data_IF_805703897491
#
_entry.id   IF_805703897491
#
_cell.length_a   1.000
_cell.length_b   1.000
_cell.length_c   1.000
_cell.angle_alpha   90.00
_cell.angle_beta   90.00
_cell.angle_gamma   90.00
#
_symmetry.space_group_name_H-M   'P 1'
#
loop_
_entity.id
_entity.type
_entity.pdbx_description
1 polymer ?
#
# COMPACT_ATOMS: atom_id res chain seq x y z
N UNK A 1 56.36 -22.88 -2.68
CA UNK A 1 54.77 -23.10 -1.75
C UNK A 1 53.44 -22.51 -2.65
N UNK A 2 52.84 -23.30 -3.37
CA UNK A 2 51.64 -22.49 -4.30
C UNK A 2 50.44 -22.06 -2.89
N UNK A 3 50.38 -20.53 -3.39
CA UNK A 3 49.32 -20.17 -2.63
C UNK A 3 48.09 -20.54 -2.97
N UNK A 4 47.63 -20.77 -1.90
CA UNK A 4 45.77 -21.26 -1.91
C UNK A 4 45.51 -20.05 -2.44
N UNK A 5 44.47 -20.47 -3.76
CA UNK A 5 43.29 -19.44 -4.21
C UNK A 5 42.07 -19.98 -3.29
N UNK A 6 41.17 -18.79 -2.97
CA UNK A 6 40.49 -18.59 -2.18
C UNK A 6 39.04 -18.94 -3.03
N UNK A 7 38.90 -20.54 -2.78
CA UNK A 7 37.86 -21.11 -3.30
C UNK A 7 36.92 -20.29 -3.45
N UNK A 8 35.99 -20.31 -5.16
CA UNK A 8 34.43 -19.55 -4.87
C UNK A 8 33.64 -20.54 -3.93
N UNK A 9 32.51 -19.77 -2.95
CA UNK A 9 31.76 -20.44 -1.95
C UNK A 9 30.73 -20.91 -3.13
N UNK A 10 30.81 -21.57 -3.68
CA UNK A 10 29.35 -22.11 -4.44
C UNK A 10 28.32 -22.22 -3.28
N UNK A 11 27.04 -21.73 -3.51
CA UNK A 11 25.59 -21.44 -2.77
C UNK A 11 25.32 -23.22 -2.35
N UNK A 12 25.35 -23.62 -1.62
CA UNK A 12 25.36 -25.23 -1.60
C UNK A 12 24.25 -25.53 -0.95
N UNK A 13 22.94 -25.26 -1.66
CA UNK A 13 21.60 -25.76 -1.57
C UNK A 13 20.49 -25.15 -2.29
N UNK A 14 19.23 -25.97 -2.57
CA UNK A 14 18.01 -25.54 -2.95
C UNK A 14 17.85 -24.15 -2.68
N UNK A 15 17.05 -23.44 -3.44
CA UNK A 15 16.74 -21.94 -3.23
C UNK A 15 15.48 -21.82 -2.59
N UNK A 16 15.75 -20.60 -1.00
CA UNK A 16 14.60 -20.27 -0.68
C UNK A 16 13.37 -19.56 -1.68
N UNK A 17 12.06 -20.43 -1.71
CA UNK A 17 11.35 -19.73 -2.45
C UNK A 17 10.21 -18.57 -1.95
N UNK A 18 10.14 -17.28 -2.15
CA UNK A 18 8.99 -16.94 -1.76
C UNK A 18 8.24 -16.33 -2.92
N UNK A 19 6.72 -16.63 -2.68
CA UNK A 19 5.96 -15.85 -3.90
C UNK A 19 5.58 -14.53 -3.54
N UNK A 20 5.39 -13.82 -4.61
CA UNK A 20 4.66 -12.60 -4.73
C UNK A 20 3.78 -12.18 -5.57
N UNK A 21 2.69 -11.41 -5.37
CA UNK A 21 1.40 -10.87 -5.48
C UNK A 21 1.74 -9.46 -5.56
N UNK A 22 1.26 -9.07 -7.46
CA UNK A 22 1.36 -7.53 -7.71
C UNK A 22 0.10 -7.55 -8.79
N UNK A 23 -0.46 -6.32 -8.78
CA UNK A 23 -1.32 -6.05 -10.11
C UNK A 23 -0.45 -5.56 -11.08
N UNK A 24 0.51 -6.30 -12.15
CA UNK A 24 1.37 -6.23 -12.71
C UNK A 24 0.89 -5.58 -14.38
N UNK A 25 -0.61 -5.95 -14.46
CA UNK A 25 -1.60 -5.51 -15.91
C UNK A 25 -2.92 -5.13 -15.44
N UNK A 26 -3.47 -4.56 -16.23
CA UNK A 26 -4.49 -3.72 -16.04
C UNK A 26 -6.16 -4.95 -15.94
N UNK A 27 -6.79 -4.69 -15.29
CA UNK A 27 -7.83 -3.47 -14.91
C UNK A 27 -6.75 -3.19 -13.87
N UNK A 28 -5.59 -3.31 -12.72
CA UNK A 28 -5.12 -3.49 -11.75
C UNK A 28 -4.56 -2.14 -11.90
N UNK A 29 -3.93 -1.50 -10.91
CA UNK A 29 -2.90 -0.03 -10.99
C UNK A 29 -1.33 -0.70 -11.38
N UNK A 30 -1.41 -1.26 -12.27
CA UNK A 30 -0.04 -1.11 -13.18
C UNK A 30 1.54 -0.80 -12.20
N UNK A 31 1.08 0.53 -12.54
CA UNK A 31 2.24 1.81 -12.18
C UNK A 31 2.84 1.12 -10.52
N UNK A 32 1.88 0.80 -9.58
CA UNK A 32 1.61 0.70 -8.45
C UNK A 32 2.32 -0.90 -8.02
N UNK A 33 1.87 -1.84 -8.95
CA UNK A 33 2.43 -3.23 -9.48
C UNK A 33 4.14 -3.09 -9.29
N UNK A 34 4.54 -2.17 -10.53
CA UNK A 34 5.82 -1.98 -10.94
C UNK A 34 6.49 -1.41 -9.65
N UNK A 35 6.33 -0.83 -9.38
CA UNK A 35 7.24 -0.16 -7.79
C UNK A 35 7.15 -1.02 -6.92
N UNK A 36 6.01 -1.90 -5.95
CA UNK A 36 6.29 -3.36 -5.41
C UNK A 36 7.21 -3.71 -5.63
N UNK A 37 7.13 -4.51 -6.71
CA UNK A 37 7.96 -5.52 -7.60
C UNK A 37 9.32 -5.10 -7.90
N UNK A 38 9.55 -3.63 -7.73
CA UNK A 38 10.97 -2.83 -7.80
C UNK A 38 11.50 -3.56 -6.43
N UNK A 39 10.59 -2.79 -5.52
CA UNK A 39 11.30 -3.28 -4.04
C UNK A 39 11.26 -4.78 -3.62
N UNK A 40 10.47 -5.67 -4.09
CA UNK A 40 10.52 -7.06 -3.75
C UNK A 40 11.97 -7.29 -4.17
N UNK A 41 12.13 -7.18 -5.89
CA UNK A 41 13.42 -7.47 -6.28
C UNK A 41 14.33 -6.82 -5.55
N UNK A 42 14.60 -5.77 -5.30
CA UNK A 42 15.51 -5.18 -4.91
C UNK A 42 16.15 -5.34 -3.60
N UNK A 43 14.86 -6.09 -2.76
CA UNK A 43 15.76 -6.57 -1.39
C UNK A 43 15.55 -8.23 -1.17
N UNK A 44 15.90 -8.99 -2.35
CA UNK A 44 16.01 -10.19 -2.56
C UNK A 44 17.45 -10.10 -3.17
N UNK A 45 17.74 -9.44 -3.88
CA UNK A 45 19.45 -9.01 -4.06
C UNK A 45 20.24 -8.34 -3.11
N UNK A 46 19.61 -7.95 -2.32
CA UNK A 46 20.41 -7.43 -1.16
C UNK A 46 20.85 -8.57 -0.22
N UNK A 47 19.53 -9.48 -0.11
CA UNK A 47 19.24 -10.80 0.37
C UNK A 47 20.44 -11.47 0.44
N UNK A 48 20.50 -12.07 -1.30
CA UNK A 48 21.47 -12.81 -1.72
C UNK A 48 22.73 -12.40 -1.65
N UNK A 49 23.41 -10.80 -1.25
CA UNK A 49 24.39 -10.30 -1.58
C UNK A 49 25.14 -10.42 -0.27
N UNK A 50 23.72 -10.46 0.83
CA UNK A 50 24.36 -10.82 1.99
C UNK A 50 24.33 -12.22 2.42
N UNK A 51 24.57 -13.24 1.58
CA UNK A 51 24.71 -14.37 2.12
C UNK A 51 23.43 -15.27 1.94
N UNK A 52 22.33 -14.80 1.62
CA UNK A 52 20.90 -15.60 1.25
C UNK A 52 19.93 -15.96 2.88
N UNK A 53 19.75 -17.01 2.72
CA UNK A 53 18.90 -17.57 4.24
C UNK A 53 19.50 -18.82 4.21
N UNK A 54 20.39 -18.34 5.47
CA UNK A 54 21.41 -19.56 5.69
C UNK A 54 22.48 -19.75 4.50
N UNK A 55 23.37 -19.20 3.84
CA UNK A 55 23.73 -19.92 2.60
C UNK A 55 23.22 -20.39 1.57
N UNK A 56 21.48 -20.37 1.74
CA UNK A 56 21.14 -20.32 0.53
C UNK A 56 20.33 -19.15 -0.37
N UNK A 57 20.34 -19.48 -1.71
CA UNK A 57 19.31 -17.87 -2.20
C UNK A 57 17.96 -18.03 -2.06
N UNK A 58 17.69 -16.43 -1.98
CA UNK A 58 16.69 -16.39 -2.03
C UNK A 58 15.89 -16.37 -3.50
N UNK A 59 14.95 -16.52 -3.94
CA UNK A 59 14.30 -17.09 -5.04
C UNK A 59 12.97 -16.03 -5.18
N UNK A 60 12.54 -14.92 -5.89
CA UNK A 60 11.25 -14.60 -5.94
C UNK A 60 10.53 -15.26 -6.97
N UNK A 61 9.59 -16.23 -6.69
CA UNK A 61 8.68 -16.20 -7.92
C UNK A 61 7.27 -15.36 -7.97
N UNK A 62 6.76 -14.46 -8.88
CA UNK A 62 6.20 -13.73 -9.35
C UNK A 62 4.75 -13.70 -9.60
N UNK A 63 3.89 -13.46 -9.38
CA UNK A 63 2.94 -13.64 -10.13
C UNK A 63 1.60 -12.43 -9.85
N UNK A 64 1.36 -11.94 -11.12
CA UNK A 64 0.64 -10.94 -11.80
C UNK A 64 -1.11 -11.33 -11.36
N UNK A 65 -1.83 -10.56 -10.17
CA UNK A 65 -3.25 -10.51 -10.02
C UNK A 65 -3.95 -9.94 -10.89
N UNK A 66 -3.33 -8.63 -11.62
CA UNK A 66 -4.26 -7.76 -12.44
C UNK A 66 -5.91 -7.29 -11.32
N UNK A 67 -5.26 -7.21 -10.03
CA UNK A 67 -6.31 -6.82 -9.24
C UNK A 67 -7.34 -7.52 -9.16
N UNK A 68 -7.34 -8.52 -9.95
CA UNK A 68 -8.41 -9.61 -9.78
C UNK A 68 -8.11 -10.51 -8.61
N UNK A 69 -9.88 -10.72 -7.23
CA UNK A 69 -9.78 -11.74 -6.31
C UNK A 69 -9.59 -13.06 -6.63
N UNK A 70 -9.60 -13.59 -7.80
CA UNK A 70 -9.85 -14.71 -7.84
C UNK A 70 -8.39 -15.34 -8.29
N UNK A 71 -8.48 -14.27 -9.60
CA UNK A 71 -6.68 -14.78 -9.79
C UNK A 71 -5.49 -14.62 -9.07
N UNK A 72 -5.69 -13.75 -7.78
CA UNK A 72 -4.99 -14.08 -6.96
C UNK A 72 -5.26 -14.96 -5.51
N UNK A 73 -6.44 -15.41 -5.77
CA UNK A 73 -6.62 -16.51 -4.52
C UNK A 73 -5.97 -18.41 -5.88
N UNK A 74 -6.27 -18.32 -7.16
CA UNK A 74 -5.63 -19.10 -7.71
C UNK A 74 -3.97 -18.88 -8.17
N UNK A 75 -3.36 -17.86 -8.09
CA UNK A 75 -2.09 -17.43 -7.58
C UNK A 75 -1.59 -17.92 -6.32
N UNK A 76 -2.07 -18.17 -5.44
CA UNK A 76 -1.90 -18.55 -3.71
C UNK A 76 -1.82 -20.21 -4.01
N UNK A 77 -2.57 -20.66 -4.70
CA UNK A 77 -2.75 -21.82 -4.80
C UNK A 77 -1.49 -22.48 -5.77
N UNK A 78 -1.00 -21.91 -6.81
CA UNK A 78 0.14 -22.15 -7.23
C UNK A 78 1.28 -21.81 -6.81
N UNK A 79 1.38 -20.78 -5.78
CA UNK A 79 2.49 -20.62 -5.52
C UNK A 79 2.76 -21.89 -4.11
N UNK A 80 1.86 -22.62 -3.66
CA UNK A 80 1.48 -23.30 -2.53
C UNK A 80 2.16 -24.37 -3.17
N UNK A 81 1.81 -25.05 -4.30
CA UNK A 81 2.49 -26.23 -5.09
C UNK A 81 3.48 -25.89 -5.86
N UNK A 82 4.33 -24.99 -5.98
CA UNK A 82 5.67 -24.53 -6.15
C UNK A 82 6.66 -24.66 -5.08
N UNK A 83 5.88 -25.13 -3.44
CA UNK A 83 6.85 -25.21 -2.12
C UNK A 83 7.34 -23.80 -1.95
N UNK A 84 6.92 -22.68 -2.37
CA UNK A 84 6.87 -21.53 -1.49
C UNK A 84 7.17 -21.35 0.03
N UNK A 85 7.83 -20.64 0.73
CA UNK A 85 8.20 -20.81 2.04
C UNK A 85 6.80 -19.60 2.92
N UNK A 86 6.88 -18.96 2.21
CA UNK A 86 5.56 -17.66 2.33
C UNK A 86 5.39 -16.64 1.00
N UNK A 87 4.32 -15.89 1.15
CA UNK A 87 3.82 -15.12 0.06
C UNK A 87 4.25 -13.65 0.37
N UNK A 88 4.44 -12.93 -0.50
CA UNK A 88 5.03 -11.52 -0.37
C UNK A 88 3.34 -10.41 -1.06
N UNK A 89 3.22 -9.64 -0.73
CA UNK A 89 2.06 -8.62 -1.45
C UNK A 89 1.34 -8.67 -1.02
N UNK A 90 0.09 -7.62 -1.37
CA UNK A 90 -0.47 -7.40 -2.22
C UNK A 90 -0.78 -5.60 -2.03
N UNK A 91 -0.96 -5.06 -3.43
CA UNK A 91 -1.68 -3.94 -3.17
C UNK A 91 -2.95 -3.47 -2.96
N UNK A 92 -4.02 -4.25 -3.81
CA UNK A 92 -5.31 -3.56 -3.77
C UNK A 92 -6.05 -4.25 -2.68
N UNK A 93 -6.84 -3.58 -1.89
CA UNK A 93 -7.12 -4.45 -0.54
C UNK A 93 -8.03 -5.46 -0.53
N UNK A 94 -9.14 -5.34 -1.77
CA UNK A 94 -10.07 -6.64 -2.19
C UNK A 94 -8.98 -8.06 -2.57
N UNK A 95 -8.18 -7.66 -3.00
CA UNK A 95 -7.11 -8.70 -3.51
C UNK A 95 -6.54 -8.86 -2.55
N UNK A 96 -5.73 -8.18 -2.13
CA UNK A 96 -5.22 -8.63 -0.46
C UNK A 96 -5.88 -9.92 0.27
N UNK A 97 -7.44 -9.14 0.46
CA UNK A 97 -8.52 -10.30 1.60
C UNK A 97 -8.67 -11.66 0.60
N UNK A 98 -8.83 -11.82 -0.39
CA UNK A 98 -8.75 -12.96 -1.50
C UNK A 98 -7.77 -13.70 -1.30
N UNK A 99 -6.50 -12.90 -1.34
CA UNK A 99 -5.07 -13.95 -0.99
C UNK A 99 -5.03 -14.65 0.32
N UNK A 100 -5.33 -13.56 0.92
CA UNK A 100 -5.27 -13.71 2.75
C UNK A 100 -6.61 -15.34 3.39
N UNK A 101 -7.30 -15.09 2.84
CA UNK A 101 -8.11 -16.21 2.88
C UNK A 101 -7.46 -17.65 2.65
N UNK A 102 -7.01 -17.41 1.10
CA UNK A 102 -6.53 -18.91 0.50
C UNK A 102 -5.27 -18.95 1.23
N UNK A 103 -4.05 -18.08 1.55
CA UNK A 103 -2.99 -18.62 2.62
C UNK A 103 -3.56 -19.17 3.51
N UNK A 104 -4.94 -18.66 4.43
CA UNK A 104 -4.84 -19.21 5.78
C UNK A 104 -5.52 -20.57 5.40
N UNK A 105 -6.30 -20.70 4.40
CA UNK A 105 -6.86 -22.25 4.16
C UNK A 105 -5.55 -23.24 3.77
N UNK A 106 -4.59 -22.59 3.58
CA UNK A 106 -3.39 -23.91 3.11
C UNK A 106 -2.01 -23.69 3.60
N UNK A 107 -2.79 -22.86 5.00
CA UNK A 107 -1.57 -23.15 6.15
C UNK A 107 0.00 -22.38 5.42
N UNK A 108 -0.05 -21.30 4.42
CA UNK A 108 0.78 -20.60 3.94
C UNK A 108 1.20 -18.77 4.68
N UNK A 109 2.10 -19.16 5.11
CA UNK A 109 2.41 -17.71 5.60
C UNK A 109 2.56 -16.43 4.65
N UNK A 110 1.48 -15.39 5.03
CA UNK A 110 1.07 -14.34 4.02
C UNK A 110 1.56 -12.79 4.82
N UNK A 111 2.56 -12.63 3.78
CA UNK A 111 3.19 -10.85 4.58
C UNK A 111 2.14 -9.65 3.37
N UNK A 112 1.46 -9.29 3.81
CA UNK A 112 0.72 -8.06 3.16
C UNK A 112 1.20 -7.18 3.43
N UNK A 113 2.05 -6.48 2.19
CA UNK A 113 2.65 -5.43 1.74
C UNK A 113 1.93 -3.93 1.93
N UNK A 114 1.32 -3.76 1.07
CA UNK A 114 0.79 -2.85 1.12
C UNK A 114 -1.39 -2.42 1.45
N UNK A 115 -1.76 -3.34 1.32
CA UNK A 115 -3.22 -3.15 1.20
C UNK A 115 -3.51 -2.99 2.54
N UNK A 116 -4.58 -2.00 3.26
CA UNK A 116 -4.77 -1.32 4.32
C UNK A 116 -6.34 -1.79 4.74
N UNK A 117 -7.50 -2.69 4.21
CA UNK A 117 -8.34 -2.79 4.97
C UNK A 117 -8.06 -3.85 6.20
N UNK A 118 -8.95 -2.85 7.07
CA UNK A 118 -8.59 -3.26 8.31
C UNK A 118 -8.98 -5.18 8.74
N UNK A 119 -9.74 -5.45 8.38
CA UNK A 119 -10.09 -7.01 8.49
C UNK A 119 -9.50 -7.45 6.76
N UNK A 120 -8.35 -8.19 7.04
CA UNK A 120 -8.00 -8.92 5.27
C UNK A 120 -8.35 -10.15 5.59
N UNK A 121 -8.49 -10.77 7.03
CA UNK A 121 -9.58 -11.64 7.18
C UNK A 121 -10.36 -11.91 8.22
N UNK A 122 -11.45 -11.98 8.41
CA UNK A 122 -12.67 -12.14 9.30
C UNK A 122 -12.52 -12.93 10.40
N UNK A 123 -11.08 -14.20 10.76
CA UNK A 123 -11.07 -14.41 11.21
C UNK A 123 -9.45 -14.31 12.13
N UNK A 124 -9.17 -14.18 13.39
CA UNK A 124 -7.83 -14.36 13.23
C UNK A 124 -6.89 -15.65 12.93
N UNK A 125 -5.82 -15.24 12.29
CA UNK A 125 -5.39 -16.30 11.80
C UNK A 125 -3.79 -15.93 12.30
N UNK A 126 -2.55 -17.41 11.97
CA UNK A 126 -1.57 -17.13 12.13
C UNK A 126 -0.97 -17.09 11.03
N UNK A 127 -1.70 -17.30 10.35
CA UNK A 127 -0.67 -17.05 8.41
C UNK A 127 -0.80 -16.04 7.97
N UNK A 128 -1.47 -14.71 8.49
CA UNK A 128 -1.71 -13.84 7.62
C UNK A 128 -0.81 -12.67 8.87
N UNK A 129 0.15 -11.78 8.41
CA UNK A 129 0.70 -10.36 8.81
C UNK A 129 0.45 -9.29 7.43
N UNK A 130 0.13 -8.15 8.11
CA UNK A 130 0.52 -7.18 7.25
C UNK A 130 1.62 -5.84 7.65
N UNK A 131 1.91 -5.08 6.99
CA UNK A 131 2.91 -4.51 7.01
C UNK A 131 2.70 -3.06 7.12
N UNK A 132 1.74 -2.76 6.11
CA UNK A 132 0.81 -1.16 5.85
C UNK A 132 0.02 -1.49 6.84
N UNK A 133 -0.25 0.21 7.68
CA UNK A 133 -1.17 0.59 8.89
C UNK A 133 -2.60 0.19 8.03
N UNK A 134 -3.80 0.25 9.46
CA UNK A 134 -5.22 -0.12 9.18
C UNK A 134 -5.51 1.33 8.27
N UNK A 135 -6.63 0.76 7.27
CA UNK A 135 -7.59 1.58 7.01
C UNK A 135 -7.53 2.69 7.91
N UNK A 136 -8.49 1.99 8.99
CA UNK A 136 -9.21 3.02 9.54
C UNK A 136 -8.08 3.91 10.36
N UNK A 137 -7.18 3.40 10.76
CA UNK A 137 -5.98 4.63 11.34
C UNK A 137 -5.65 5.33 10.34
N UNK A 138 -5.46 5.31 9.13
CA UNK A 138 -5.38 6.32 8.23
C UNK A 138 -6.36 7.38 7.79
N UNK A 139 -7.55 7.07 7.61
CA UNK A 139 -8.54 7.73 7.74
C UNK A 139 -9.66 8.31 8.49
N UNK A 140 -8.59 8.29 9.51
CA UNK A 140 -8.83 9.00 10.86
C UNK A 140 -8.02 10.25 11.10
N UNK A 141 -6.85 9.59 10.73
CA UNK A 141 -6.19 10.58 10.57
C UNK A 141 -6.71 11.84 9.67
N UNK A 142 -6.81 11.64 8.37
CA UNK A 142 -7.18 12.37 7.23
C UNK A 142 -8.80 12.84 7.56
N UNK A 143 -9.31 12.13 7.99
CA UNK A 143 -10.78 13.36 8.42
C UNK A 143 -10.56 14.01 9.79
N UNK A 144 -9.41 14.21 10.85
CA UNK A 144 -9.00 14.98 11.42
C UNK A 144 -8.24 16.20 10.53
N UNK A 145 -7.81 15.64 9.52
CA UNK A 145 -7.04 17.00 9.17
C UNK A 145 -7.64 17.95 8.31
N UNK A 146 -9.44 17.48 8.12
CA UNK A 146 -10.25 17.49 7.06
C UNK A 146 -11.02 19.15 8.18
N UNK A 147 -11.04 18.49 9.42
CA UNK A 147 -11.82 19.32 10.41
C UNK A 147 -10.84 20.42 10.93
N UNK A 148 -9.56 19.89 10.75
CA UNK A 148 -8.42 21.12 11.20
C UNK A 148 -8.11 22.31 10.12
N UNK A 149 -9.01 21.81 8.75
CA UNK A 149 -8.94 23.00 7.67
C UNK A 149 -10.14 23.48 7.55
N UNK A 150 -11.01 23.23 8.79
CA UNK A 150 -12.17 23.78 8.40
C UNK A 150 -13.36 23.09 7.65
N UNK A 151 -12.98 21.77 7.07
CA UNK A 151 -14.55 20.99 6.79
C UNK A 151 -15.20 19.86 7.11
N UNK A 152 -16.18 20.60 7.38
CA UNK A 152 -17.30 19.89 8.07
C UNK A 152 -18.48 19.28 7.27
N UNK A 153 -18.64 19.51 5.56
CA UNK A 153 -19.96 19.14 4.80
C UNK A 153 -18.79 17.99 3.96
N UNK A 154 -18.86 17.29 3.95
CA UNK A 154 -18.08 15.97 2.75
C UNK A 154 -18.49 15.71 1.73
N UNK A 155 -18.93 15.76 0.44
CA UNK A 155 -18.96 15.20 -0.18
C UNK A 155 -18.09 13.57 -0.85
N UNK A 156 -18.24 12.70 -1.07
CA UNK A 156 -17.72 11.48 -1.22
C UNK A 156 -17.54 10.60 -2.70
N UNK A 157 -16.86 10.79 -3.73
CA UNK A 157 -17.00 10.42 -5.31
C UNK A 157 -16.98 9.13 -5.35
N UNK A 158 -17.98 8.26 -5.14
CA UNK A 158 -17.62 6.65 -4.77
C UNK A 158 -18.45 5.64 -5.80
N UNK A 159 -17.21 4.35 -6.36
CA UNK A 159 -17.93 3.80 -6.58
C UNK A 159 -17.97 1.91 -5.96
N UNK A 160 -18.69 0.85 -6.08
CA UNK A 160 -19.23 -0.02 -5.22
C UNK A 160 -17.93 -0.81 -4.92
N UNK A 161 -17.43 -0.71 -4.11
CA UNK A 161 -16.28 -1.47 -3.54
C UNK A 161 -16.28 -1.62 -1.89
N UNK A 162 -15.98 -2.77 -1.45
CA UNK A 162 -15.84 -3.02 0.43
C UNK A 162 -14.73 -1.90 1.05
N UNK A 163 -13.81 -1.58 0.32
CA UNK A 163 -12.81 -0.55 0.59
C UNK A 163 -12.94 0.61 0.47
N UNK A 164 -13.70 1.25 -0.23
CA UNK A 164 -14.29 2.65 -0.74
C UNK A 164 -15.82 2.69 0.57
N UNK A 165 -16.23 1.37 0.94
CA UNK A 165 -17.45 1.53 1.72
C UNK A 165 -17.22 1.61 2.92
N UNK A 166 -15.70 1.03 3.76
CA UNK A 166 -15.60 1.02 5.21
C UNK A 166 -14.11 2.72 5.23
N UNK A 167 -13.98 3.31 4.11
CA UNK A 167 -13.40 4.08 3.97
C UNK A 167 -14.79 5.25 4.55
N UNK A 168 -15.63 5.42 3.65
CA UNK A 168 -16.59 6.03 4.36
C UNK A 168 -17.09 6.56 5.24
N UNK A 169 -17.40 5.10 5.58
CA UNK A 169 -17.61 4.48 7.17
C UNK A 169 -16.88 5.37 8.23
N UNK A 170 -15.47 5.15 7.80
CA UNK A 170 -14.74 5.86 8.98
C UNK A 170 -14.58 7.55 9.05
N UNK A 171 -14.94 7.98 8.08
CA UNK A 171 -15.39 9.21 7.67
C UNK A 171 -16.42 9.97 8.65
N UNK A 172 -17.44 9.13 8.29
CA UNK A 172 -18.51 9.63 8.82
C UNK A 172 -18.60 9.40 10.26
N UNK A 173 -18.13 8.27 11.01
CA UNK A 173 -17.93 8.23 12.41
C UNK A 173 -17.61 9.08 12.67
N UNK A 174 -16.05 9.87 12.00
CA UNK A 174 -15.58 10.71 12.90
C UNK A 174 -15.58 11.55 12.85
N UNK A 175 -16.63 12.42 11.79
CA UNK A 175 -17.33 13.51 11.69
C UNK A 175 -18.39 13.55 12.25
N UNK A 176 -18.91 12.78 12.78
CA UNK A 176 -20.19 13.31 13.11
C UNK A 176 -19.79 13.19 14.51
N UNK A 177 -19.27 13.25 15.60
CA UNK A 177 -19.32 14.35 16.78
C UNK A 177 -19.15 15.86 16.99
N UNK A 178 -18.19 16.10 15.83
CA UNK A 178 -18.00 17.69 15.45
C UNK A 178 -19.26 17.99 14.59
N UNK A 179 -20.56 17.41 14.27
CA UNK A 179 -21.63 17.75 13.08
C UNK A 179 -21.49 17.72 11.93
N UNK A 180 -20.28 16.90 11.67
CA UNK A 180 -19.99 16.71 10.19
C UNK A 180 -20.85 15.85 9.27
N UNK A 181 -20.78 16.13 7.95
CA UNK A 181 -21.91 15.15 7.39
C UNK A 181 -21.07 14.59 5.90
N UNK A 182 -21.62 13.70 5.91
CA UNK A 182 -20.48 12.99 4.68
C UNK A 182 -21.78 12.16 3.49
N UNK A 183 -22.11 12.93 2.11
CA UNK A 183 -22.48 12.76 1.54
C UNK A 183 -21.59 12.00 0.14
N UNK A 184 -22.71 10.81 0.03
CA UNK A 184 -22.00 9.73 -1.08
C UNK A 184 -22.45 9.91 -2.25
N UNK A 185 -22.02 10.19 -3.73
CA UNK A 185 -22.34 10.25 -5.07
C UNK A 185 -21.95 9.10 -5.33
N UNK A 186 -22.37 8.30 -6.05
CA UNK A 186 -22.48 7.38 -6.73
C UNK A 186 -22.17 7.69 -7.86
N UNK A 187 -20.74 6.87 -8.59
CA UNK A 187 -20.26 7.53 -10.03
C UNK A 187 -20.93 6.70 -10.75
N UNK A 188 -21.79 5.33 -10.84
CA UNK A 188 -21.97 5.05 -11.69
C UNK A 188 -23.00 5.75 -12.40
N UNK A 189 -24.06 6.48 -11.30
CA UNK A 189 -25.04 6.90 -11.81
C UNK A 189 -25.10 8.85 -12.77
N UNK A 190 -24.03 9.27 -11.93
CA UNK A 190 -23.45 10.52 -11.94
C UNK A 190 -22.41 10.64 -13.10
N UNK A 191 -22.38 11.64 -14.48
CA UNK A 191 -21.79 12.50 -14.90
C UNK A 191 -20.91 13.19 -14.31
N UNK A 192 -19.55 13.66 -14.23
CA UNK A 192 -18.50 14.53 -14.05
C UNK A 192 -19.53 16.04 -13.56
N UNK A 193 -20.18 16.84 -14.48
CA UNK A 193 -20.68 17.73 -14.21
C UNK A 193 -21.96 17.53 -13.53
N UNK A 194 -22.89 16.50 -13.18
CA UNK A 194 -23.67 16.12 -12.30
C UNK A 194 -22.99 16.21 -10.66
N UNK A 195 -21.83 15.98 -10.89
CA UNK A 195 -21.10 15.61 -9.48
C UNK A 195 -21.33 17.09 -9.22
N UNK A 196 -20.39 18.12 -10.07
CA UNK A 196 -20.28 19.47 -9.75
C UNK A 196 -21.84 19.92 -9.49
N UNK A 197 -23.04 19.82 -9.69
CA UNK A 197 -24.62 20.62 -9.08
C UNK A 197 -24.57 20.03 -7.73
N UNK A 198 -24.41 18.44 -7.77
CA UNK A 198 -24.32 17.91 -6.51
C UNK A 198 -23.66 18.63 -5.04
N UNK A 199 -22.06 19.40 -5.60
CA UNK A 199 -21.30 19.61 -4.67
C UNK A 199 -21.93 20.94 -4.21
N UNK A 200 -22.26 21.78 -5.73
CA UNK A 200 -23.04 23.17 -5.36
C UNK A 200 -24.83 22.91 -4.26
N UNK A 201 -25.45 22.16 -4.86
CA UNK A 201 -26.78 21.52 -4.36
C UNK A 201 -26.15 21.31 -2.44
N UNK A 202 -25.86 20.87 -2.00
CA UNK A 202 -25.19 19.81 -0.86
C UNK A 202 -24.23 21.10 0.05
N UNK A 203 -23.47 22.48 -1.05
CA UNK A 203 -22.94 23.24 -0.27
C UNK A 203 -21.30 22.42 0.44
N UNK A 204 -21.38 21.13 -0.67
CA UNK A 204 -20.09 20.89 -0.05
C UNK A 204 -18.55 21.37 0.47
N UNK A 205 -18.03 21.21 1.50
CA UNK A 205 -16.65 21.94 2.05
C UNK A 205 -15.91 21.05 1.23
N UNK A 206 -15.81 19.97 1.10
CA UNK A 206 -14.94 19.43 0.51
C UNK A 206 -15.79 18.28 -0.31
N UNK A 207 -14.60 17.76 -1.70
CA UNK A 207 -15.25 16.49 -2.34
C UNK A 207 -13.84 15.43 -2.04
N UNK A 208 -14.27 14.26 -1.43
CA UNK A 208 -13.01 13.07 -1.56
C UNK A 208 -13.02 11.76 -2.74
N UNK A 209 -12.54 11.65 -3.64
CA UNK A 209 -12.28 10.57 -4.31
C UNK A 209 -11.88 9.20 -3.94
N UNK A 210 -13.06 8.86 -3.80
CA UNK A 210 -13.24 6.88 -3.44
C UNK A 210 -13.65 6.13 -5.00
N UNK A 211 -12.93 6.80 -5.82
CA UNK A 211 -12.67 5.82 -7.21
C UNK A 211 -11.75 5.57 -8.06
N UNK A 212 -11.57 4.93 -8.54
CA UNK A 212 -10.23 4.57 -9.30
C UNK A 212 -9.94 5.54 -10.48
N UNK A 213 -8.54 5.74 -10.38
CA UNK A 213 -7.76 6.28 -11.62
C UNK A 213 -7.02 5.59 -12.93
N UNK A 214 -6.58 6.19 -13.98
CA UNK A 214 -7.13 7.76 -14.39
C UNK A 214 -8.71 8.07 -14.26
N UNK A 215 -9.72 7.01 -14.53
CA UNK A 215 -11.40 7.17 -14.51
C UNK A 215 -11.57 6.38 -13.34
N UNK A 216 -12.57 6.96 -12.59
CA UNK A 216 -13.12 8.55 -13.18
C UNK A 216 -12.97 9.46 -12.41
N UNK A 217 -11.41 8.98 -11.77
CA UNK A 217 -10.88 10.29 -10.95
C UNK A 217 -10.56 12.05 -12.00
N UNK A 218 -9.73 11.28 -12.76
CA UNK A 218 -8.98 13.03 -13.86
C UNK A 218 -10.51 13.51 -14.24
N UNK A 219 -11.28 12.96 -15.02
CA UNK A 219 -12.50 13.99 -15.51
C UNK A 219 -13.42 14.54 -14.37
N UNK A 220 -13.60 14.47 -13.15
CA UNK A 220 -14.47 14.60 -11.95
C UNK A 220 -13.49 15.72 -11.48
N UNK A 221 -11.89 15.43 -11.67
CA UNK A 221 -10.97 16.85 -10.86
C UNK A 221 -11.03 17.71 -11.96
N UNK A 222 -10.79 17.89 -12.89
CA UNK A 222 -10.87 18.76 -14.00
C UNK A 222 -12.84 19.28 -14.08
N UNK A 223 -13.57 19.00 -14.44
CA UNK A 223 -14.83 19.39 -13.94
C UNK A 223 -14.74 20.41 -12.50
N UNK A 224 -14.49 19.67 -11.36
CA UNK A 224 -14.57 20.67 -10.43
C UNK A 224 -13.65 22.03 -10.35
N UNK A 225 -12.58 21.59 -11.09
CA UNK A 225 -11.50 22.66 -11.38
C UNK A 225 -12.30 23.78 -11.89
N UNK A 226 -12.73 23.56 -13.38
CA UNK A 226 -13.46 24.64 -14.15
C UNK A 226 -14.72 25.14 -13.40
N UNK A 227 -14.81 24.40 -12.73
CA UNK A 227 -16.66 25.14 -12.46
C UNK A 227 -16.36 26.48 -11.30
N UNK A 228 -16.98 27.36 -11.45
CA UNK A 228 -16.73 28.98 -10.83
C UNK A 228 -17.72 28.71 -9.60
N UNK A 229 -18.42 27.89 -9.46
CA UNK A 229 -19.17 27.69 -8.11
C UNK A 229 -18.81 26.90 -7.05
N UNK A 230 -17.57 25.97 -7.34
CA UNK A 230 -16.86 25.72 -6.95
C UNK A 230 -15.52 26.12 -6.77
N UNK A 231 -15.18 27.10 -6.76
CA UNK A 231 -14.06 28.02 -6.85
C UNK A 231 -13.23 28.05 -4.95
N UNK A 232 -12.66 27.19 -5.21
CA UNK A 232 -11.78 26.98 -3.61
C UNK A 232 -12.27 25.95 -3.04
N UNK A 233 -12.69 24.48 -3.68
CA UNK A 233 -12.95 23.84 -3.34
C UNK A 233 -11.82 22.75 -3.36
N UNK A 234 -11.80 22.25 -2.22
CA UNK A 234 -10.49 21.49 -1.70
C UNK A 234 -11.15 19.77 -2.27
N UNK A 235 -10.33 19.36 -3.18
CA UNK A 235 -10.45 17.76 -3.45
C UNK A 235 -9.20 16.97 -2.62
N UNK A 236 -9.97 15.91 -1.90
CA UNK A 236 -9.13 15.07 -1.65
C UNK A 236 -8.96 13.64 -2.25
N UNK A 237 -7.43 12.72 -2.11
CA UNK A 237 -7.50 11.72 -2.65
C UNK A 237 -7.20 10.48 -1.71
N UNK A 238 -7.76 10.74 -1.04
CA UNK A 238 -6.97 9.24 0.44
C UNK A 238 -6.53 8.08 0.03
N UNK A 239 -6.86 7.46 -1.25
CA UNK A 239 -6.45 6.18 -1.10
C UNK A 239 -5.14 6.58 -1.76
N UNK A 240 -4.55 7.32 -2.18
CA UNK A 240 -2.82 7.96 -2.53
C UNK A 240 -2.98 8.05 -3.84
N UNK A 241 -3.65 7.59 -4.65
CA UNK A 241 -3.54 8.38 -6.17
C UNK A 241 -2.79 9.11 -6.68
N UNK A 242 -2.47 10.75 -5.78
CA UNK A 242 -1.28 11.65 -6.40
C UNK A 242 0.27 11.24 -5.86
N UNK A 243 0.46 9.99 -5.44
CA UNK A 243 1.91 9.58 -5.26
C UNK A 243 2.53 9.38 -6.38
N UNK A 244 1.74 8.53 -7.68
CA UNK A 244 2.42 8.02 -8.74
C UNK A 244 2.50 9.17 -9.72
N UNK A 245 3.10 9.21 -10.56
CA UNK A 245 3.49 9.91 -11.96
C UNK A 245 2.38 10.00 -12.64
N UNK A 246 1.43 9.33 -12.78
CA UNK A 246 0.82 8.97 -14.00
C UNK A 246 -0.28 9.92 -13.56
N UNK A 247 -0.70 10.07 -12.21
CA UNK A 247 -1.58 11.42 -11.44
C UNK A 247 -1.00 12.65 -12.11
N UNK A 248 0.02 13.28 -12.24
CA UNK A 248 0.45 14.52 -12.55
C UNK A 248 0.98 14.43 -13.65
N UNK A 249 1.36 13.30 -14.94
CA UNK A 249 0.94 13.40 -16.04
C UNK A 249 -0.45 13.58 -16.81
N UNK A 250 -1.84 12.91 -16.22
CA UNK A 250 -2.93 13.06 -16.20
C UNK A 250 -3.24 14.58 -16.25
N UNK A 251 -3.18 15.09 -14.97
CA UNK A 251 -3.73 15.96 -14.42
C UNK A 251 -3.08 17.49 -14.66
N UNK A 252 -1.41 17.36 -15.00
CA UNK A 252 -0.58 18.53 -14.61
C UNK A 252 -0.71 19.53 -13.29
N UNK A 253 -1.09 20.73 -13.25
CA UNK A 253 -0.89 21.59 -12.18
C UNK A 253 -2.24 21.60 -11.64
N UNK A 254 -3.61 20.88 -12.30
CA UNK A 254 -4.94 21.00 -11.24
C UNK A 254 -4.65 19.11 -10.14
N UNK A 255 -3.78 18.42 -10.66
CA UNK A 255 -3.34 17.33 -9.65
C UNK A 255 -2.62 17.76 -8.48
N UNK A 256 -2.24 19.29 -8.49
CA UNK A 256 -1.68 19.60 -7.23
C UNK A 256 -1.84 19.93 -6.72
N UNK A 257 -1.79 20.17 -4.69
CA UNK A 257 -2.35 20.88 -4.04
C UNK A 257 -3.61 19.49 -3.33
N UNK A 258 -3.52 18.56 -3.84
CA UNK A 258 -4.80 17.55 -3.20
C UNK A 258 -4.22 16.47 -2.35
N UNK A 259 -5.05 16.47 -0.83
CA UNK A 259 -4.41 15.77 -0.05
C UNK A 259 -4.61 14.54 -0.27
N UNK A 260 -3.34 13.69 0.28
CA UNK A 260 -3.61 11.85 0.48
C UNK A 260 -2.85 11.25 1.56
N UNK A 261 -2.92 10.38 1.49
CA UNK A 261 -2.74 9.33 2.81
C UNK A 261 -1.07 8.80 1.80
N UNK A 262 -0.21 8.92 2.96
CA UNK A 262 1.09 8.57 2.33
C UNK A 262 1.97 7.81 3.50
N UNK A 263 2.40 6.74 3.34
CA UNK A 263 2.78 5.81 4.19
C UNK A 263 3.98 5.83 4.55
N UNK A 264 5.02 7.21 4.06
CA UNK A 264 6.61 7.23 4.51
C UNK A 264 6.53 7.65 5.48
N UNK A 265 7.45 7.93 6.81
CA UNK A 265 7.71 8.64 7.58
C UNK A 265 8.10 10.15 6.95
N UNK A 266 8.56 11.07 7.62
CA UNK A 266 8.92 12.54 7.24
C UNK A 266 10.19 12.46 6.88
N UNK A 267 11.02 11.79 7.64
CA UNK A 267 12.31 11.40 7.07
C UNK A 267 12.65 9.74 7.05
N UNK A 268 13.24 8.73 6.04
CA UNK A 268 13.40 7.48 5.96
C UNK A 268 15.23 7.42 6.70
N UNK A 269 14.81 6.66 7.44
CA UNK A 269 16.33 5.79 7.96
C UNK A 269 17.61 5.74 6.54
N UNK A 270 18.24 5.63 7.08
CA UNK A 270 19.59 5.48 6.54
C UNK A 270 19.23 4.16 5.54
N UNK A 271 18.97 3.52 6.08
CA UNK A 271 18.50 2.07 4.29
C UNK A 271 17.75 2.40 3.60
N UNK A 272 16.87 2.94 4.27
CA UNK A 272 15.52 3.80 3.47
C UNK A 272 16.39 4.97 2.44
N UNK A 273 17.12 5.79 2.65
CA UNK A 273 17.81 7.04 1.60
C UNK A 273 18.53 6.10 0.86
N UNK A 274 19.36 4.86 1.05
CA UNK A 274 20.45 4.29 0.15
C UNK A 274 18.92 3.37 -0.76
N UNK A 275 18.59 2.75 0.14
CA UNK A 275 17.33 1.46 -0.71
C UNK A 275 16.66 3.14 -2.09
N UNK A 276 15.96 4.22 -1.57
CA UNK A 276 15.32 5.17 -2.50
C UNK A 276 16.85 5.70 -3.36
N UNK A 277 17.36 5.63 -3.61
CA UNK A 277 18.34 6.06 -4.57
C UNK A 277 18.29 5.09 -5.15
N UNK A 278 18.80 3.41 -5.21
CA UNK A 278 18.79 2.31 -5.70
C UNK A 278 17.58 2.30 -6.64
N UNK A 279 16.04 2.73 -6.17
CA UNK A 279 14.99 2.45 -6.83
C UNK A 279 14.68 3.49 -7.43
N UNK A 280 15.50 4.51 -7.29
CA UNK A 280 15.02 5.52 -8.33
C UNK A 280 16.22 5.53 -9.83
N UNK A 281 16.98 4.81 -9.43
CA UNK A 281 17.83 4.15 -10.72
C UNK A 281 16.79 2.69 -11.67
N UNK A 282 16.39 2.40 -10.73
CA UNK A 282 15.75 1.27 -11.39
C UNK A 282 14.65 1.42 -12.00
N UNK A 283 13.59 2.54 -11.13
CA UNK A 283 12.32 2.91 -11.87
C UNK A 283 12.35 3.51 -12.89
N UNK A 284 13.73 4.53 -12.82
CA UNK A 284 13.59 6.06 -13.88
C UNK A 284 12.98 6.75 -13.53
N UNK A 285 12.50 6.61 -12.37
CA UNK A 285 11.37 7.57 -11.49
C UNK A 285 11.74 7.94 -10.16
N UNK A 286 11.28 9.20 -9.22
CA UNK A 286 10.70 8.72 -8.22
C UNK A 286 10.09 7.45 -7.23
N UNK A 287 10.66 6.99 -6.62
CA UNK A 287 9.73 5.50 -5.70
C UNK A 287 8.87 6.32 -5.08
N UNK A 288 7.41 5.48 -5.11
CA UNK A 288 6.64 5.30 -4.30
C UNK A 288 6.29 4.86 -2.81
N UNK A 289 6.07 5.25 -1.85
CA UNK A 289 6.33 4.58 -0.67
C UNK A 289 5.33 3.07 -0.75
N UNK A 290 5.15 2.14 -1.94
CA UNK A 290 4.72 1.63 -2.30
C UNK A 290 5.89 0.49 -2.85
N UNK A 291 7.18 0.96 -3.16
CA UNK A 291 8.16 0.58 -3.52
C UNK A 291 9.05 0.34 -2.10
N UNK A 292 9.34 1.03 -1.13
CA UNK A 292 9.76 0.96 0.22
C UNK A 292 9.20 -0.40 0.88
N UNK A 293 7.62 -0.33 0.56
CA UNK A 293 7.05 -1.66 1.86
C UNK A 293 7.15 -3.06 1.09
N UNK A 294 7.40 -3.01 -0.40
CA UNK A 294 8.04 -4.26 -0.98
C UNK A 294 9.57 -4.78 -0.47
N UNK A 295 10.40 -4.03 -0.44
CA UNK A 295 11.46 -3.76 -0.12
C UNK A 295 10.93 -4.08 1.56
N UNK A 296 10.66 -3.58 2.38
CA UNK A 296 10.52 -3.83 4.04
C UNK A 296 9.73 -5.19 4.00
N UNK A 297 9.06 -5.48 2.88
CA UNK A 297 8.36 -6.60 3.30
C UNK A 297 9.43 -8.20 3.21
N UNK A 298 9.90 -8.11 2.06
CA UNK A 298 11.19 -9.07 1.75
C UNK A 298 12.11 -9.18 3.04
N UNK A 299 12.83 -7.70 3.58
CA UNK A 299 13.32 -7.74 4.73
C UNK A 299 12.64 -8.58 5.97
N UNK A 300 11.27 -8.15 6.18
CA UNK A 300 10.94 -9.23 7.11
C UNK A 300 10.77 -10.26 7.01
N UNK A 301 10.42 -11.01 5.83
CA UNK A 301 10.21 -11.95 5.45
C UNK A 301 11.75 -12.99 5.97
N UNK A 302 12.91 -12.46 4.98
CA UNK A 302 14.48 -13.05 4.99
C UNK A 302 14.65 -13.08 6.89
N UNK A 303 14.53 -12.23 7.54
CA UNK A 303 14.54 -11.99 8.90
C UNK A 303 13.98 -13.64 9.14
N UNK A 304 12.57 -13.48 9.57
CA UNK A 304 11.55 -14.75 9.80
C UNK A 304 11.91 -15.94 9.34
N UNK A 305 12.59 -15.80 8.08
CA UNK A 305 12.72 -16.75 7.25
C UNK A 305 14.24 -17.63 7.69
N UNK A 306 15.01 -16.78 8.44
CA UNK A 306 16.97 -17.29 8.85
C UNK A 306 16.31 -17.71 10.08
N UNK A 307 15.36 -17.26 11.03
CA UNK A 307 15.04 -18.23 12.50
C UNK A 307 14.34 -19.30 12.18
N UNK A 308 13.58 -19.43 11.05
CA UNK A 308 12.52 -20.50 11.39
C UNK A 308 12.66 -21.71 9.84
N UNK A 309 14.20 -21.66 9.51
CA UNK A 309 14.56 -22.82 8.30
C UNK A 309 13.63 -22.67 7.10
N UNK A 310 12.92 -22.09 6.80
CA UNK A 310 11.77 -21.87 5.84
C UNK A 310 10.66 -23.00 5.80
N UNK A 311 10.64 -23.16 7.24
CA UNK A 311 9.42 -23.97 7.75
C UNK A 311 8.44 -23.08 7.85
N UNK A 312 6.89 -22.95 7.07
CA UNK A 312 5.91 -22.83 7.06
C UNK A 312 5.17 -22.35 8.59
N UNK A 313 5.19 -23.38 9.51
CA UNK A 313 4.56 -23.23 10.64
C UNK A 313 5.35 -22.69 11.45
N UNK A 314 6.51 -22.60 11.55
CA UNK A 314 7.39 -21.73 12.24
C UNK A 314 7.43 -20.63 11.57
N UNK A 315 7.40 -20.16 10.40
CA UNK A 315 7.77 -19.21 10.13
C UNK A 315 6.12 -17.94 10.71
N UNK A 316 5.27 -18.80 10.51
CA UNK A 316 3.77 -17.94 10.87
C UNK A 316 4.13 -17.94 12.08
N UNK A 317 4.39 -18.50 13.45
CA UNK A 317 4.60 -18.45 14.67
C UNK A 317 5.40 -17.76 14.84
N UNK A 318 6.42 -16.80 13.93
CA UNK A 318 7.50 -15.99 14.32
C UNK A 318 7.14 -14.33 14.34
N UNK A 319 5.72 -14.24 13.64
CA UNK A 319 4.90 -13.26 13.64
C UNK A 319 5.28 -11.95 14.51
N UNK A 320 4.86 -12.69 16.34
CA UNK A 320 5.25 -11.74 17.30
C UNK A 320 7.07 -11.72 17.91
N UNK A 321 7.77 -12.14 16.98
CA UNK A 321 8.98 -12.00 17.46
C UNK A 321 9.59 -11.43 16.27
N UNK A 322 9.31 -10.54 15.48
CA UNK A 322 9.41 -10.03 14.53
C UNK A 322 10.42 -8.26 14.69
N UNK A 323 11.61 -8.45 14.73
CA UNK A 323 12.44 -7.02 15.07
C UNK A 323 13.21 -6.66 13.90
N UNK A 324 13.00 -5.92 12.95
CA UNK A 324 13.62 -5.95 11.93
C UNK A 324 13.51 -4.67 11.45
N UNK A 325 15.00 -4.00 11.17
CA UNK A 325 15.14 -2.27 10.49
C UNK A 325 14.84 -2.45 9.25
N UNK A 326 13.65 -1.19 9.44
CA UNK A 326 13.32 -1.16 7.58
C UNK A 326 13.65 -0.23 7.29
N UNK A 327 12.78 0.39 5.84
CA UNK A 327 13.04 1.69 5.05
C UNK A 327 12.66 2.75 5.63
N UNK A 328 11.53 2.18 6.63
CA UNK A 328 10.63 3.46 7.06
C UNK A 328 10.97 3.33 8.60
N UNK A 329 11.50 2.72 8.78
CA UNK A 329 11.61 2.56 10.73
C UNK A 329 11.72 1.49 11.24
N UNK A 330 11.71 1.51 12.25
CA UNK A 330 11.76 -0.19 13.04
C UNK A 330 10.38 -0.79 13.24
N UNK A 331 10.79 -2.14 12.34
CA UNK A 331 9.10 -3.29 12.08
C UNK A 331 9.01 -3.74 13.59
N UNK A 332 8.27 -3.93 14.25
CA UNK A 332 7.92 -4.92 15.30
C UNK A 332 6.29 -5.03 15.04
N UNK A 333 6.00 -6.20 15.00
CA UNK A 333 4.77 -6.69 14.91
C UNK A 333 3.68 -6.74 16.32
N UNK A 334 2.46 -6.37 16.42
CA UNK A 334 1.52 -6.68 17.52
C UNK A 334 -0.13 -6.65 16.43
N UNK A 335 -0.97 -7.52 17.86
CA UNK A 335 -2.05 -6.74 17.19
C UNK A 335 -2.79 -5.94 18.14
N UNK A 336 -3.46 -5.18 16.97
CA UNK A 336 -3.68 -3.98 17.60
C UNK A 336 -5.58 -4.48 17.74
N UNK A 337 -6.32 -4.29 18.71
CA UNK A 337 -7.66 -4.38 19.09
C UNK A 337 -8.61 -4.23 17.54
N UNK A 338 -9.77 -4.94 17.48
CA UNK A 338 -10.85 -4.84 16.30
C UNK A 338 -9.64 -5.42 14.94
N UNK A 339 -8.54 -6.16 14.68
CA UNK A 339 -7.70 -6.64 13.71
C UNK A 339 -7.42 -7.30 13.78
N UNK A 340 -7.50 -8.29 12.58
CA UNK A 340 -7.94 -9.70 13.00
C UNK A 340 -5.99 -10.56 12.75
N UNK A 341 -5.31 -10.16 12.11
CA UNK A 341 -3.85 -10.03 11.65
C UNK A 341 -2.93 -9.43 12.78
N UNK A 342 -1.69 -10.12 12.34
CA UNK A 342 -0.45 -9.28 12.99
C UNK A 342 -0.05 -8.56 11.88
N UNK A 343 0.45 -7.38 12.62
CA UNK A 343 0.80 -5.80 11.93
C UNK A 343 1.54 -5.04 12.54
N UNK A 344 2.91 -4.39 11.71
CA UNK A 344 3.46 -3.34 12.35
C UNK A 344 2.81 -1.92 12.67
N UNK A 345 2.71 -2.12 14.46
CA UNK A 345 2.01 -1.02 15.05
C UNK A 345 2.59 0.15 14.84
N UNK A 346 3.58 0.67 14.66
CA UNK A 346 4.48 1.87 14.22
C UNK A 346 4.44 2.14 12.85
N UNK A 347 3.50 1.89 12.15
CA UNK A 347 3.43 1.91 10.23
C UNK A 347 3.43 3.52 10.35
N UNK A 348 4.48 4.54 9.42
CA UNK A 348 4.33 5.37 9.01
C UNK A 348 3.10 6.16 8.33
N UNK A 349 2.33 7.05 9.05
CA UNK A 349 1.33 7.51 7.99
C UNK A 349 1.39 9.10 7.75
N UNK A 350 1.00 9.85 6.99
CA UNK A 350 0.92 10.96 6.63
C UNK A 350 -0.14 11.54 6.16
N UNK A 351 -0.64 12.72 5.95
CA UNK A 351 -1.24 13.48 4.80
C UNK A 351 -0.69 14.58 4.14
N UNK A 352 -0.24 14.49 2.49
CA UNK A 352 0.25 14.89 2.41
C UNK A 352 -0.26 15.54 0.50
N UNK A 353 0.59 16.89 0.40
CA UNK A 353 0.09 16.99 -1.58
C UNK A 353 1.48 17.40 -1.77
N UNK A 354 0.96 17.39 -3.55
CA UNK A 354 1.85 17.34 -4.50
C UNK A 354 1.80 19.11 -4.40
N UNK A 355 3.47 19.47 -4.04
CA UNK A 355 3.79 20.90 -3.97
C UNK A 355 2.83 22.17 -4.77
N UNK A 356 1.99 22.99 -4.99
CA UNK A 356 1.86 23.69 -6.44
C UNK A 356 2.57 23.95 -6.70
N UNK A 357 3.40 24.61 -5.84
CA UNK A 357 5.06 25.66 -6.11
C UNK A 357 5.87 25.00 -6.61
N UNK A 358 6.08 23.62 -6.29
CA UNK A 358 7.36 22.72 -6.87
C UNK A 358 6.52 21.48 -7.09
N UNK A 359 5.44 20.76 -8.21
CA UNK A 359 5.29 19.26 -8.45
C UNK A 359 6.22 18.56 -8.33
N UNK A 360 7.14 18.68 -8.24
CA UNK A 360 8.08 17.23 -8.09
C UNK A 360 8.32 17.09 -6.63
N UNK A 361 7.89 17.96 -5.56
CA UNK A 361 8.04 17.94 -4.23
C UNK A 361 6.37 17.28 -3.47
N UNK A 362 6.57 16.69 -2.36
CA UNK A 362 5.19 16.65 -1.35
C UNK A 362 5.95 17.21 -0.18
N UNK A 363 4.64 18.10 0.17
CA UNK A 363 4.08 18.90 1.30
C UNK A 363 3.66 17.94 2.42
N UNK A 364 3.79 17.70 3.53
CA UNK A 364 3.69 17.08 4.75
C UNK A 364 2.28 18.20 5.45
N UNK A 365 1.20 17.54 5.51
CA UNK A 365 0.05 18.84 5.86
C UNK A 365 -0.35 18.16 7.46
N UNK A 366 0.02 16.97 7.45
CA UNK A 366 -0.12 15.93 8.96
C UNK A 366 0.42 14.73 9.06
N UNK A 367 1.07 14.28 9.95
CA UNK A 367 1.85 13.16 10.66
C UNK A 367 0.89 12.71 11.79
N UNK A 368 0.88 11.53 11.41
CA UNK A 368 -0.13 10.70 12.30
C UNK A 368 0.67 9.64 13.28
#
# INVERSE_FOLDING_TARGET
>A
MPLCDPGERQPGGSPVRIGALAPLTRPGWAEAGRHLLAGLELAVRDVNDAGGIVGRPLELVVRDTAADPRRAATAVDELAGLGVAAVAGEYHSVVARAAAVRADALGLPFLCSSAVLDALTEQPTPWVARLAPPQSRGWRLYADFLLSEGHSRIAVATEPSVYWASGARVLRDRLAPYGGTVVELDMRALTPAAVCDELADHRATALLLLVGHPEPAVPIVESVRRDRRLAGMTIGAPAGQPEFAGWATSLGEDGAGIPFLRYLPERLTPLGARVGTSLRERLAEAPSFVAFEGYDTVAVLAGVLRSSGADRTRTAASWPCVAVEGTRGPIRFSRVPGISVWQWGGAPIQVVDRDPAQPGRFRVLRTG
#
